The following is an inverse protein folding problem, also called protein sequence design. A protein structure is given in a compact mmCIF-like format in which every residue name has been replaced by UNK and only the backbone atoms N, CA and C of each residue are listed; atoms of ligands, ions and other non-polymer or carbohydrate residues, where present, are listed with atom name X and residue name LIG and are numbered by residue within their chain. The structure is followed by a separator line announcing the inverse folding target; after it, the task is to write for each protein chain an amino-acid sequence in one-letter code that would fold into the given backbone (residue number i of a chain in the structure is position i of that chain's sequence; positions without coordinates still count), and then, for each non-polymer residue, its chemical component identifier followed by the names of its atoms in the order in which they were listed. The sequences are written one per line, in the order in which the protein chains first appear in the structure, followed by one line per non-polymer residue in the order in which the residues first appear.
data_IF_420598514084
#
_entry.id   IF_420598514084
#
_cell.length_a   1.000
_cell.length_b   1.000
_cell.length_c   1.000
_cell.angle_alpha   90.00
_cell.angle_beta   90.00
_cell.angle_gamma   90.00
#
_symmetry.space_group_name_H-M   'P 1'
#
loop_
_entity.id
_entity.type
_entity.pdbx_description
1 polymer ?
#
# COMPACT_ATOMS: atom_id res chain seq x y z
N UNK A 1 -57.50 15.96 32.71
CA UNK A 1 -57.49 15.59 31.37
C UNK A 1 -56.12 14.81 31.12
N UNK A 2 -56.01 13.05 30.51
CA UNK A 2 -55.03 12.61 30.07
C UNK A 2 -54.27 12.30 28.93
N UNK A 3 -53.37 12.35 28.33
CA UNK A 3 -52.48 11.88 27.38
C UNK A 3 -53.69 10.49 26.14
N UNK A 4 -53.35 11.26 25.05
CA UNK A 4 -53.95 10.61 24.32
C UNK A 4 -52.44 10.54 22.97
N UNK A 5 -51.91 9.84 23.10
CA UNK A 5 -50.94 9.98 21.96
C UNK A 5 -49.92 8.49 22.02
N UNK A 6 -50.71 7.19 21.53
CA UNK A 6 -50.41 6.16 22.05
C UNK A 6 -50.48 4.54 20.67
N UNK A 7 -50.66 5.36 19.54
CA UNK A 7 -50.44 4.57 18.42
C UNK A 7 -49.96 4.80 17.03
N UNK A 8 -48.59 4.89 16.82
CA UNK A 8 -47.50 4.82 16.31
C UNK A 8 -46.34 4.77 16.18
N UNK A 9 -46.06 3.68 17.20
CA UNK A 9 -44.88 3.40 17.16
C UNK A 9 -44.51 1.47 17.37
N UNK A 10 -44.20 1.01 16.23
CA UNK A 10 -44.62 -0.12 15.80
C UNK A 10 -44.51 -0.34 14.22
N UNK A 11 -43.29 -0.64 13.90
CA UNK A 11 -42.31 -2.32 12.98
C UNK A 11 -41.21 -2.07 13.03
N UNK A 12 -40.62 -2.77 13.16
CA UNK A 12 -39.37 -3.50 13.10
C UNK A 12 -37.90 -3.19 13.94
N UNK A 13 -38.13 -3.24 15.34
CA UNK A 13 -36.74 -3.79 16.38
C UNK A 13 -37.42 -4.77 16.53
N UNK A 14 -36.90 -6.19 15.99
CA UNK A 14 -36.97 -7.35 16.64
C UNK A 14 -35.77 -8.14 16.42
N UNK A 15 -35.45 -8.04 17.35
CA UNK A 15 -33.73 -8.84 17.66
C UNK A 15 -34.47 -10.12 18.48
N UNK A 16 -34.37 -11.23 17.36
CA UNK A 16 -34.37 -12.67 17.98
C UNK A 16 -33.15 -13.91 17.17
N UNK A 17 -31.90 -13.56 17.17
CA UNK A 17 -31.68 -14.78 16.89
C UNK A 17 -30.91 -15.11 19.17
N UNK A 18 -31.56 -16.75 19.23
CA UNK A 18 -31.69 -17.14 20.33
C UNK A 18 -30.33 -17.46 21.37
N UNK A 19 -29.32 -16.75 22.20
CA UNK A 19 -28.62 -17.54 23.01
C UNK A 19 -29.01 -18.86 22.93
N UNK A 20 -28.01 -20.36 22.54
CA UNK A 20 -28.38 -21.23 23.23
C UNK A 20 -27.71 -21.74 24.04
N UNK A 21 -28.65 -22.05 25.33
CA UNK A 21 -28.02 -22.50 26.50
C UNK A 21 -27.04 -23.92 26.11
N UNK A 22 -25.59 -23.83 26.23
CA UNK A 22 -24.78 -25.32 26.24
C UNK A 22 -25.34 -25.66 27.93
N UNK A 23 -25.99 -26.52 27.42
CA UNK A 23 -25.92 -27.58 28.53
C UNK A 23 -24.78 -28.43 28.92
N UNK A 24 -24.23 -28.96 30.01
CA UNK A 24 -23.43 -29.46 30.17
C UNK A 24 -22.62 -30.78 29.94
N UNK A 25 -21.81 -30.67 29.25
CA UNK A 25 -21.28 -31.51 28.06
C UNK A 25 -20.44 -32.43 29.43
N UNK A 26 -20.38 -33.63 30.29
CA UNK A 26 -19.36 -34.44 30.89
C UNK A 26 -18.22 -34.91 29.94
N UNK A 27 -17.41 -35.20 30.30
CA UNK A 27 -16.16 -35.44 29.84
C UNK A 27 -15.97 -36.60 30.15
N UNK A 28 -16.98 -37.28 29.98
CA UNK A 28 -16.90 -39.33 29.63
C UNK A 28 -17.11 -39.61 28.83
N UNK A 29 -17.55 -38.98 27.43
CA UNK A 29 -18.03 -39.68 25.87
C UNK A 29 -17.32 -39.71 25.10
N UNK A 30 -15.93 -39.76 25.06
CA UNK A 30 -15.00 -40.45 23.93
C UNK A 30 -14.31 -41.62 24.09
N UNK A 31 -14.32 -42.43 23.41
CA UNK A 31 -14.13 -44.11 23.53
C UNK A 31 -13.67 -43.78 22.33
N UNK A 32 -12.12 -44.18 23.12
CA UNK A 32 -10.79 -44.11 21.89
C UNK A 32 -10.19 -45.73 21.22
N UNK A 33 -11.33 -45.87 20.62
CA UNK A 33 -11.31 -47.29 20.51
C UNK A 33 -12.33 -47.96 19.01
N UNK A 34 -12.62 -46.88 18.35
CA UNK A 34 -12.81 -47.22 17.46
C UNK A 34 -13.09 -46.43 15.67
N UNK A 35 -11.88 -45.97 15.06
CA UNK A 35 -11.65 -46.37 13.78
C UNK A 35 -10.81 -46.45 13.21
N UNK A 36 -10.71 -47.57 12.83
CA UNK A 36 -9.81 -48.43 12.25
C UNK A 36 -10.19 -49.29 10.63
N UNK A 37 -10.14 -47.85 10.29
CA UNK A 37 -10.83 -48.08 8.67
C UNK A 37 -9.67 -47.40 7.40
N UNK A 38 -9.57 -48.58 6.68
CA UNK A 38 -8.54 -47.87 5.41
C UNK A 38 -9.57 -47.07 4.44
N UNK A 39 -9.36 -45.70 4.40
CA UNK A 39 -9.85 -45.19 2.92
C UNK A 39 -8.60 -45.09 2.32
N UNK A 40 -8.85 -45.31 0.75
CA UNK A 40 -7.85 -45.10 -0.22
C UNK A 40 -8.10 -43.62 -0.63
N UNK A 41 -6.47 -42.56 -0.58
CA UNK A 41 -6.41 -41.35 -0.89
C UNK A 41 -6.52 -41.09 -2.09
N UNK A 42 -7.26 -40.10 -3.10
CA UNK A 42 -7.55 -40.27 -4.05
C UNK A 42 -5.91 -39.62 -4.99
N UNK A 43 -5.25 -40.30 -5.09
CA UNK A 43 -4.00 -39.64 -6.39
C UNK A 43 -4.70 -38.85 -7.49
N UNK A 44 -4.88 -37.77 -7.10
CA UNK A 44 -4.79 -36.88 -7.93
C UNK A 44 -3.80 -36.70 -9.13
N UNK A 45 -3.37 -36.98 -10.32
CA UNK A 45 -2.19 -36.47 -11.24
C UNK A 45 -2.16 -35.20 -11.86
N UNK A 46 -1.54 -34.60 -12.10
CA UNK A 46 -0.96 -33.38 -12.88
C UNK A 46 -2.00 -32.94 -13.87
N UNK A 47 -2.90 -32.44 -14.03
CA UNK A 47 -3.39 -31.51 -15.36
C UNK A 47 -2.23 -30.90 -15.62
N UNK A 48 -1.30 -31.21 -16.70
CA UNK A 48 -1.06 -30.09 -17.30
C UNK A 48 -1.74 -30.25 -18.78
N UNK A 49 -1.72 -28.43 -18.93
CA UNK A 49 -1.96 -27.59 -19.63
C UNK A 49 -0.77 -26.78 -19.99
N UNK A 50 -0.31 -27.17 -21.41
CA UNK A 50 1.14 -26.66 -21.93
C UNK A 50 1.03 -25.32 -22.55
N UNK A 51 1.78 -24.77 -22.16
CA UNK A 51 2.71 -23.68 -22.82
C UNK A 51 3.71 -22.72 -22.55
N UNK A 52 4.76 -22.24 -23.01
CA UNK A 52 5.48 -21.57 -22.56
C UNK A 52 6.55 -22.57 -21.12
N UNK A 53 8.00 -22.29 -21.55
CA UNK A 53 8.86 -22.50 -20.21
C UNK A 53 8.56 -22.66 -18.82
N UNK A 54 9.00 -24.03 -18.42
CA UNK A 54 8.26 -25.04 -17.11
C UNK A 54 8.80 -23.90 -16.07
N UNK A 55 8.20 -23.29 -15.36
CA UNK A 55 8.66 -23.08 -13.64
C UNK A 55 9.11 -23.74 -13.35
N UNK A 56 10.27 -23.79 -12.46
CA UNK A 56 11.01 -25.00 -11.49
C UNK A 56 10.71 -24.58 -10.31
N UNK A 57 9.50 -24.32 -9.24
CA UNK A 57 9.37 -23.85 -8.29
C UNK A 57 10.27 -24.63 -7.45
N UNK A 58 10.94 -23.87 -6.10
CA UNK A 58 11.48 -24.71 -5.01
C UNK A 58 11.34 -24.08 -3.97
N UNK A 59 11.92 -24.53 -2.45
CA UNK A 59 10.40 -24.00 -1.40
C UNK A 59 11.04 -22.75 -0.79
N UNK A 60 12.13 -22.31 -1.29
CA UNK A 60 12.40 -20.67 -0.58
C UNK A 60 12.59 -19.90 -2.41
N UNK A 61 12.12 -19.92 -3.35
CA UNK A 61 12.09 -19.16 -4.62
C UNK A 61 11.50 -19.97 -5.80
N UNK A 62 11.20 -19.02 -6.32
CA UNK A 62 10.31 -19.43 -7.92
C UNK A 62 11.61 -18.80 -8.93
N UNK A 63 11.93 -19.13 -10.12
CA UNK A 63 12.50 -19.59 -11.07
C UNK A 63 12.17 -19.12 -12.46
N UNK A 64 12.09 -17.82 -12.92
CA UNK A 64 11.80 -16.96 -13.87
C UNK A 64 12.64 -17.17 -14.94
N UNK A 65 12.28 -17.25 -16.46
CA UNK A 65 13.39 -17.14 -17.86
C UNK A 65 13.13 -15.66 -18.21
N UNK A 66 14.31 -15.12 -17.85
CA UNK A 66 14.54 -13.92 -18.54
C UNK A 66 15.53 -13.18 -19.46
N UNK A 67 15.19 -13.10 -20.49
CA UNK A 67 16.23 -13.37 -21.91
C UNK A 67 17.11 -14.01 -22.10
N UNK A 68 16.92 -15.21 -21.79
CA UNK A 68 17.24 -16.64 -21.85
C UNK A 68 18.76 -16.64 -20.58
N UNK A 69 17.85 -16.20 -19.06
CA UNK A 69 18.49 -16.60 -17.62
C UNK A 69 17.42 -16.70 -16.59
N UNK A 70 17.85 -17.93 -15.85
CA UNK A 70 17.46 -18.07 -14.72
C UNK A 70 17.42 -16.73 -13.75
N UNK A 71 16.25 -16.32 -13.41
CA UNK A 71 16.59 -15.24 -12.81
C UNK A 71 15.21 -15.73 -11.37
N UNK A 72 16.01 -15.63 -10.51
CA UNK A 72 15.65 -16.22 -9.26
C UNK A 72 15.24 -15.34 -7.99
N UNK A 73 13.67 -15.83 -7.86
CA UNK A 73 12.92 -14.41 -6.76
C UNK A 73 12.72 -15.14 -5.76
N UNK A 74 13.35 -15.10 -4.62
CA UNK A 74 12.77 -15.35 -3.63
C UNK A 74 11.45 -15.56 -2.78
N UNK A 75 10.91 -16.59 -2.70
CA UNK A 75 9.68 -16.47 -2.06
C UNK A 75 9.91 -15.66 -0.59
N UNK A 76 8.12 -14.95 0.11
CA UNK A 76 8.13 -13.89 1.10
C UNK A 76 9.10 -14.70 2.38
N UNK A 77 9.38 -14.12 3.18
CA UNK A 77 10.52 -13.81 4.38
C UNK A 77 11.96 -14.87 3.53
N UNK A 78 11.84 -15.53 2.60
CA UNK A 78 13.25 -16.03 1.96
C UNK A 78 14.46 -15.47 1.68
N UNK A 79 14.29 -14.51 1.36
CA UNK A 79 15.67 -13.28 1.58
C UNK A 79 15.19 -12.27 0.72
N UNK A 80 16.27 -11.03 0.25
CA UNK A 80 15.59 -10.04 0.07
C UNK A 80 16.39 -9.13 -1.03
N UNK A 81 16.87 -10.30 -1.81
CA UNK A 81 17.60 -9.71 -3.04
C UNK A 81 17.09 -10.87 -4.44
N UNK A 82 16.95 -9.88 -5.74
CA UNK A 82 16.77 -11.05 -6.99
C UNK A 82 17.81 -11.77 -7.00
N UNK A 83 18.08 -12.91 -7.22
CA UNK A 83 19.28 -13.50 -7.65
C UNK A 83 19.57 -14.21 -8.96
N UNK A 84 20.72 -14.54 -9.46
CA UNK A 84 21.29 -15.39 -10.19
C UNK A 84 22.30 -16.54 -10.12
N UNK A 85 22.42 -17.49 -10.73
CA UNK A 85 23.25 -18.47 -10.72
C UNK A 85 24.44 -18.52 -11.66
N UNK A 86 25.69 -17.99 -11.35
CA UNK A 86 26.62 -17.94 -12.30
C UNK A 86 27.83 -19.29 -12.38
N UNK A 87 27.13 -20.50 -13.01
CA UNK A 87 27.95 -21.52 -12.92
C UNK A 87 29.39 -21.19 -14.11
N UNK A 88 30.28 -22.02 -13.37
CA UNK A 88 31.89 -22.14 -14.08
C UNK A 88 32.08 -21.89 -15.37
N UNK A 89 33.13 -21.04 -15.77
CA UNK A 89 32.87 -21.25 -17.36
C UNK A 89 32.24 -19.91 -18.00
N UNK A 90 31.02 -19.49 -16.78
CA UNK A 90 29.95 -18.22 -17.65
C UNK A 90 30.99 -16.77 -17.62
N UNK A 91 30.72 -16.24 -18.38
CA UNK A 91 31.37 -14.72 -18.28
C UNK A 91 30.12 -13.87 -17.71
N UNK A 92 30.47 -13.27 -16.66
CA UNK A 92 29.59 -12.23 -16.18
C UNK A 92 29.19 -11.40 -16.70
N UNK A 93 29.90 -10.57 -17.69
CA UNK A 93 29.71 -9.71 -18.98
C UNK A 93 28.47 -10.20 -19.13
N UNK A 94 28.15 -11.30 -20.00
CA UNK A 94 27.37 -11.70 -21.11
C UNK A 94 25.76 -11.81 -20.44
N UNK A 95 25.89 -12.60 -19.31
CA UNK A 95 24.84 -12.36 -18.05
C UNK A 95 24.35 -10.77 -17.48
N UNK A 96 25.48 -10.21 -17.15
CA UNK A 96 24.86 -8.81 -17.28
C UNK A 96 24.54 -7.90 -18.77
N UNK A 97 24.86 -8.24 -19.44
CA UNK A 97 24.30 -7.71 -21.05
C UNK A 97 22.86 -7.86 -21.21
N UNK A 98 22.74 -9.22 -21.30
CA UNK A 98 21.07 -9.87 -21.26
C UNK A 98 20.05 -9.19 -20.23
N UNK A 99 20.40 -9.03 -19.05
CA UNK A 99 19.95 -8.34 -18.20
C UNK A 99 20.17 -6.97 -18.23
N UNK A 100 20.77 -6.42 -18.31
CA UNK A 100 20.88 -4.69 -18.47
C UNK A 100 19.69 -4.33 -20.27
N UNK A 101 19.47 -5.49 -21.10
CA UNK A 101 18.75 -5.17 -21.90
C UNK A 101 17.34 -5.34 -21.64
N UNK A 102 17.07 -6.66 -20.54
CA UNK A 102 15.79 -7.08 -20.38
C UNK A 102 14.79 -6.16 -19.75
N UNK A 103 15.92 -5.07 -18.11
CA UNK A 103 15.61 -4.62 -17.42
C UNK A 103 15.31 -3.07 -18.03
N UNK A 104 16.15 -2.84 -18.87
CA UNK A 104 16.74 -1.01 -19.45
C UNK A 104 17.41 -0.65 -18.37
N UNK A 105 18.26 -1.39 -17.90
CA UNK A 105 19.15 -0.84 -16.61
C UNK A 105 20.56 -0.23 -16.88
N UNK A 106 20.61 0.71 -16.08
CA UNK A 106 21.59 1.73 -16.45
C UNK A 106 23.06 0.63 -16.80
N UNK A 107 24.08 1.53 -17.49
CA UNK A 107 25.40 0.93 -18.16
C UNK A 107 26.32 0.12 -17.08
N UNK A 108 26.35 0.76 -16.20
CA UNK A 108 27.18 0.39 -15.23
C UNK A 108 26.63 -0.69 -14.32
N UNK A 109 25.38 -1.44 -14.15
CA UNK A 109 24.29 -2.33 -13.83
C UNK A 109 25.55 -3.94 -14.23
N UNK A 110 25.78 -4.38 -12.73
CA UNK A 110 26.54 -5.36 -13.05
C UNK A 110 26.23 -6.45 -11.72
N UNK A 111 26.25 -7.66 -11.72
CA UNK A 111 26.23 -8.65 -10.89
C UNK A 111 27.01 -8.92 -9.70
N UNK A 112 26.60 -8.61 -8.44
CA UNK A 112 27.51 -8.92 -7.09
C UNK A 112 27.19 -10.17 -6.71
N UNK A 113 28.68 -10.72 -6.20
CA UNK A 113 28.98 -11.87 -5.59
C UNK A 113 27.41 -11.64 -4.34
N UNK A 114 26.98 -12.87 -3.86
CA UNK A 114 26.68 -13.00 -2.59
C UNK A 114 27.16 -14.56 -1.76
N UNK A 115 27.73 -14.27 -1.08
CA UNK A 115 27.72 -14.87 0.44
C UNK A 115 26.17 -15.20 0.78
N UNK A 116 25.87 -16.71 0.54
CA UNK A 116 24.74 -17.19 0.86
C UNK A 116 24.47 -17.05 2.50
N UNK A 117 23.07 -16.46 2.92
CA UNK A 117 23.03 -16.57 4.53
C UNK A 117 21.64 -16.57 4.51
N UNK A 118 20.60 -15.58 3.16
CA UNK A 118 19.43 -15.82 3.74
C UNK A 118 18.66 -17.94 3.11
N UNK A 119 17.80 -18.44 3.32
CA UNK A 119 17.02 -19.47 3.30
C UNK A 119 16.69 -20.20 1.33
N UNK A 120 16.75 -18.68 0.45
CA UNK A 120 16.90 -18.99 -0.50
C UNK A 120 17.87 -18.96 -1.30
N UNK A 121 19.08 -18.24 -0.79
CA UNK A 121 20.68 -18.00 -1.34
C UNK A 121 21.00 -19.69 -0.84
N UNK A 122 20.89 -20.32 0.44
CA UNK A 122 21.47 -21.44 1.06
C UNK A 122 20.84 -22.52 0.02
N UNK A 123 19.74 -22.40 -0.26
CA UNK A 123 18.55 -23.71 -1.19
C UNK A 123 19.46 -23.70 -2.86
N UNK A 124 19.38 -22.26 -3.01
CA UNK A 124 20.48 -22.31 -4.34
C UNK A 124 21.57 -22.37 -4.88
N UNK A 125 22.24 -22.66 -3.48
CA UNK A 125 23.75 -22.52 -3.51
C UNK A 125 23.66 -23.87 -3.32
N UNK A 126 22.98 -25.02 -2.53
CA UNK A 126 22.80 -26.34 -2.50
C UNK A 126 22.39 -27.36 -3.65
N UNK A 127 21.66 -26.54 -4.26
CA UNK A 127 20.96 -27.26 -5.56
C UNK A 127 22.39 -26.73 -6.45
N UNK A 128 23.63 -26.11 -6.45
CA UNK A 128 23.97 -25.59 -7.68
C UNK A 128 25.31 -25.79 -6.86
N UNK A 129 26.12 -26.89 -6.62
CA UNK A 129 27.47 -26.64 -6.10
C UNK A 129 28.77 -26.66 -7.00
N UNK A 130 29.64 -25.44 -6.55
CA UNK A 130 30.33 -25.06 -7.85
C UNK A 130 30.44 -23.70 -8.34
N UNK A 131 29.53 -23.29 -8.22
CA UNK A 131 28.74 -22.69 -8.66
C UNK A 131 28.46 -21.22 -7.51
N UNK A 132 29.08 -19.64 -8.56
CA UNK A 132 28.86 -18.70 -7.81
C UNK A 132 27.18 -18.04 -7.42
N UNK A 133 26.23 -17.78 -6.30
CA UNK A 133 25.28 -16.76 -6.06
C UNK A 133 25.64 -15.60 -6.43
N UNK A 134 24.75 -14.74 -7.39
CA UNK A 134 24.72 -13.92 -7.45
C UNK A 134 23.80 -12.81 -7.54
N UNK A 135 23.60 -11.26 -6.64
CA UNK A 135 22.95 -10.51 -6.95
C UNK A 135 22.64 -9.92 -8.09
N UNK A 136 21.15 -9.45 -8.47
CA UNK A 136 20.52 -8.91 -9.64
C UNK A 136 20.04 -7.87 -9.04
N UNK A 137 20.27 -7.34 -7.78
CA UNK A 137 19.80 -5.61 -7.83
C UNK A 137 20.31 -4.50 -8.25
N UNK A 138 21.17 -4.76 -8.76
CA UNK A 138 21.79 -3.15 -9.57
C UNK A 138 21.27 -3.68 -11.03
N UNK A 139 20.50 -4.32 -11.27
CA UNK A 139 19.81 -4.08 -12.65
C UNK A 139 17.94 -3.31 -12.42
N UNK A 140 18.00 -3.44 -11.11
CA UNK A 140 16.45 -2.75 -10.89
C UNK A 140 16.09 -1.85 -10.79
N UNK A 141 15.36 -1.01 -10.80
CA UNK A 141 15.29 0.58 -10.33
C UNK A 141 15.38 0.24 -8.68
N UNK A 142 16.64 1.55 -8.08
CA UNK A 142 17.22 1.62 -6.94
C UNK A 142 16.35 1.63 -5.67
N UNK A 143 15.23 2.23 -5.80
CA UNK A 143 13.73 2.10 -5.10
C UNK A 143 12.89 0.76 -4.74
N UNK A 144 12.91 0.08 -6.44
CA UNK A 144 12.54 -1.22 -6.35
C UNK A 144 12.92 -2.28 -5.32
N UNK A 145 14.71 -2.07 -5.67
CA UNK A 145 15.73 -2.94 -4.90
C UNK A 145 16.38 -2.50 -3.91
N UNK A 146 15.72 -1.23 -3.22
CA UNK A 146 15.64 -1.02 -1.97
C UNK A 146 14.68 -1.73 -1.04
N UNK A 147 13.39 -1.85 -1.78
CA UNK A 147 12.10 -2.68 -0.82
C UNK A 147 11.46 -4.07 -1.36
N UNK A 148 12.13 -4.44 -2.60
CA UNK A 148 11.58 -5.65 -2.90
C UNK A 148 12.14 -7.15 -1.43
N UNK A 149 11.15 -7.35 -1.20
CA UNK A 149 10.97 -8.81 -0.39
C UNK A 149 11.35 -7.96 1.46
N UNK A 150 11.40 -6.96 1.37
CA UNK A 150 11.45 -6.57 2.92
C UNK A 150 10.43 -6.35 3.32
N UNK A 151 10.30 -6.44 4.63
CA UNK A 151 9.09 -6.06 5.34
C UNK A 151 9.26 -5.05 5.61
N UNK A 152 8.32 -4.22 4.78
CA UNK A 152 8.19 -2.54 5.32
C UNK A 152 8.00 -2.73 6.50
N UNK A 153 8.30 -1.22 7.48
CA UNK A 153 7.80 -0.90 8.83
C UNK A 153 6.53 -1.31 9.55
N UNK A 154 4.97 -1.21 8.94
CA UNK A 154 4.55 -1.11 7.86
C UNK A 154 3.21 -1.94 7.63
N UNK A 155 2.01 -1.49 7.57
CA UNK A 155 0.88 -1.69 7.56
C UNK A 155 0.06 -0.58 6.27
N UNK A 156 -0.41 -0.64 5.48
CA UNK A 156 -1.28 0.29 4.46
C UNK A 156 -1.08 0.52 2.84
N UNK A 157 0.08 0.85 2.11
CA UNK A 157 0.25 1.51 0.96
C UNK A 157 0.12 0.19 0.11
N UNK A 158 -0.97 1.35 -0.80
CA UNK A 158 -1.25 0.33 -1.97
C UNK A 158 -0.54 0.52 -3.10
N UNK A 159 -1.03 -0.61 -4.17
CA UNK A 159 -0.68 -0.65 -5.37
C UNK A 159 0.66 0.14 -6.22
N UNK A 160 -0.01 1.45 -6.43
CA UNK A 160 0.08 2.84 -7.04
C UNK A 160 1.40 3.24 -5.81
N UNK A 161 1.53 3.23 -4.74
CA UNK A 161 2.72 3.63 -4.13
C UNK A 161 4.17 2.72 -4.54
N UNK A 162 3.74 1.15 -4.52
CA UNK A 162 4.88 0.40 -5.12
C UNK A 162 5.12 1.06 -6.37
N UNK A 163 4.02 1.33 -7.17
CA UNK A 163 4.51 1.68 -8.58
C UNK A 163 5.38 2.86 -8.59
N UNK A 164 4.80 4.15 -8.08
CA UNK A 164 5.52 5.15 -8.54
C UNK A 164 7.05 5.10 -7.74
N UNK A 165 6.99 4.58 -6.37
CA UNK A 165 8.18 4.52 -5.89
C UNK A 165 9.58 3.37 -6.75
N UNK A 166 8.96 2.68 -7.19
CA UNK A 166 9.50 2.26 -8.47
C UNK A 166 10.22 3.15 -9.44
N UNK A 167 9.07 3.78 -10.31
CA UNK A 167 9.21 4.76 -11.02
C UNK A 167 9.97 6.04 -10.54
N UNK A 168 10.76 6.08 -9.60
CA UNK A 168 11.30 7.35 -8.89
C UNK A 168 10.58 8.41 -8.43
N UNK A 169 9.52 8.30 -8.36
CA UNK A 169 8.59 9.85 -8.21
C UNK A 169 8.20 9.84 -6.53
N UNK A 170 8.61 9.10 -6.08
CA UNK A 170 8.32 8.98 -4.43
C UNK A 170 9.89 8.06 -3.94
N UNK A 171 11.42 8.61 -3.02
CA UNK A 171 12.05 7.76 -2.23
C UNK A 171 11.37 6.75 -1.49
N UNK A 172 12.51 5.30 -1.40
CA UNK A 172 12.07 4.44 -0.74
C UNK A 172 11.56 4.68 0.47
N UNK A 173 12.18 5.53 1.42
CA UNK A 173 11.72 5.83 2.66
C UNK A 173 10.83 7.03 3.34
N UNK A 174 9.96 6.90 1.77
CA UNK A 174 8.74 7.95 1.72
C UNK A 174 7.29 7.23 1.55
N UNK A 175 6.96 6.42 1.94
CA UNK A 175 5.56 5.50 1.70
C UNK A 175 4.30 6.16 2.44
N UNK A 176 3.36 6.40 1.75
CA UNK A 176 2.11 6.63 1.80
C UNK A 176 0.70 6.45 1.31
N UNK A 177 -0.39 6.49 1.56
CA UNK A 177 -1.49 6.16 0.54
C UNK A 177 -1.62 6.90 -1.11
N UNK A 178 -1.94 6.46 -1.71
CA UNK A 178 -2.19 7.28 -3.03
C UNK A 178 -3.15 6.50 -3.75
N UNK A 179 -4.51 7.53 -3.27
CA UNK A 179 -5.61 7.63 -4.07
C UNK A 179 -5.56 7.52 -5.40
N UNK A 180 -6.80 6.69 -6.37
CA UNK A 180 -7.16 6.76 -7.38
C UNK A 180 -7.06 8.11 -8.29
N UNK A 181 -7.55 9.24 -7.79
CA UNK A 181 -7.59 10.40 -8.10
C UNK A 181 -5.87 10.97 -8.25
N UNK A 182 -5.56 10.97 -7.16
CA UNK A 182 -4.14 10.96 -7.90
C UNK A 182 -3.34 10.50 -8.27
N UNK A 183 -3.34 8.73 -8.23
CA UNK A 183 -2.71 7.77 -9.21
C UNK A 183 -3.38 8.41 -10.50
N UNK A 184 -4.22 8.81 -10.86
CA UNK A 184 -5.02 9.13 -12.26
C UNK A 184 -4.23 10.47 -12.86
N UNK A 185 -4.52 11.13 -11.76
CA UNK A 185 -3.66 13.03 -12.17
C UNK A 185 -1.69 12.66 -12.29
N UNK A 186 -1.62 12.03 -11.53
CA UNK A 186 0.40 11.47 -12.05
C UNK A 186 0.17 10.65 -13.24
N UNK A 187 -0.88 10.23 -13.50
CA UNK A 187 -0.16 9.49 -15.07
C UNK A 187 -0.62 10.43 -15.68
N UNK A 188 -1.58 10.98 -15.92
CA UNK A 188 -2.18 11.82 -16.63
C UNK A 188 -1.12 13.17 -17.05
N UNK A 189 0.06 13.36 -16.02
CA UNK A 189 1.35 14.61 -15.70
C UNK A 189 2.40 13.52 -17.07
N UNK A 190 2.93 13.03 -16.00
CA UNK A 190 4.09 12.19 -16.06
C UNK A 190 4.34 11.42 -17.01
N UNK A 191 3.07 10.82 -17.45
CA UNK A 191 3.28 9.61 -18.66
C UNK A 191 1.65 9.96 -19.94
N UNK A 192 2.16 9.06 -20.97
CA UNK A 192 1.02 8.78 -21.94
C UNK A 192 0.63 6.98 -21.70
N UNK A 193 -0.55 7.24 -22.38
CA UNK A 193 -1.49 6.00 -22.54
C UNK A 193 -0.78 5.06 -23.65
N UNK A 194 -0.29 3.78 -23.83
CA UNK A 194 0.39 2.86 -24.87
C UNK A 194 -0.41 2.02 -24.73
N UNK A 195 -0.40 1.11 -25.97
CA UNK A 195 -0.85 -0.34 -26.15
C UNK A 195 0.06 -1.40 -25.14
N UNK A 196 -1.40 -2.06 -24.30
CA UNK A 196 -0.42 -2.76 -23.15
C UNK A 196 -0.05 -4.12 -24.06
N UNK A 197 -0.15 -4.54 -25.43
CA UNK A 197 0.50 -5.48 -25.87
C UNK A 197 2.22 -4.75 -26.11
N UNK A 198 2.84 -3.55 -26.17
CA UNK A 198 4.14 -2.90 -26.39
C UNK A 198 4.60 -2.58 -25.21
N UNK A 199 4.73 -3.49 -24.24
CA UNK A 199 5.39 -3.13 -22.72
C UNK A 199 6.47 -3.07 -23.15
N UNK A 200 7.63 -1.50 -22.35
CA UNK A 200 8.88 -1.38 -21.91
C UNK A 200 9.28 -1.46 -20.35
N UNK A 201 10.20 -1.71 -19.98
CA UNK A 201 10.73 -1.59 -18.65
C UNK A 201 10.57 0.04 -18.36
N UNK A 202 9.88 0.23 -17.36
CA UNK A 202 9.38 1.37 -17.10
C UNK A 202 7.95 1.77 -17.27
N UNK A 203 7.41 1.45 -17.85
CA UNK A 203 5.90 1.37 -17.95
C UNK A 203 5.37 0.91 -16.47
N UNK A 204 4.44 1.80 -15.90
CA UNK A 204 3.22 1.70 -15.21
C UNK A 204 1.61 0.97 -16.28
N UNK A 205 1.72 -0.08 -15.33
CA UNK A 205 0.35 -0.97 -15.75
C UNK A 205 -0.97 -0.49 -14.66
N UNK A 206 -1.81 -0.46 -14.86
CA UNK A 206 -3.00 -0.32 -13.97
C UNK A 206 -4.30 -1.61 -14.60
N UNK A 207 -4.30 -2.39 -13.77
CA UNK A 207 -5.27 -3.39 -14.32
C UNK A 207 -6.36 -3.35 -13.69
N UNK A 208 -7.11 -4.15 -13.65
CA UNK A 208 -8.52 -5.00 -14.04
C UNK A 208 -9.71 -3.38 -13.34
N UNK A 209 -9.46 -2.25 -14.07
CA UNK A 209 -10.15 -0.97 -14.29
C UNK A 209 -9.99 0.09 -12.48
N UNK A 210 -8.63 0.06 -11.93
CA UNK A 210 -8.13 1.23 -11.62
C UNK A 210 -7.76 1.07 -9.98
N UNK A 211 -7.91 0.14 -9.78
CA UNK A 211 -7.52 -1.13 -8.33
C UNK A 211 -6.01 -1.00 -7.86
N UNK A 212 -5.83 -1.56 -8.77
CA UNK A 212 -4.34 -2.20 -9.35
C UNK A 212 -3.02 -1.68 -9.76
N UNK A 213 -2.22 -1.01 -9.29
CA UNK A 213 -1.07 -0.66 -10.04
C UNK A 213 -0.20 -1.08 -9.53
N UNK A 214 0.37 -1.64 -10.90
CA UNK A 214 2.05 -2.07 -11.12
C UNK A 214 2.73 -1.59 -11.68
N UNK A 215 4.86 -1.58 -11.52
CA UNK A 215 5.56 -1.51 -12.57
C UNK A 215 6.20 -2.16 -13.08
N UNK A 216 6.14 -2.12 -14.76
CA UNK A 216 6.44 -3.61 -15.40
C UNK A 216 8.32 -3.44 -15.23
N UNK A 217 9.20 -4.17 -14.66
CA UNK A 217 10.34 -4.10 -14.43
C UNK A 217 10.78 -4.91 -16.10
N UNK A 218 10.49 -5.47 -16.97
CA UNK A 218 10.87 -5.89 -18.15
C UNK A 218 10.95 -7.54 -17.67
N UNK A 219 10.96 -8.27 -18.89
CA UNK A 219 11.25 -9.73 -18.74
C UNK A 219 10.28 -10.28 -18.77
N UNK A 220 8.36 -9.93 -18.83
CA UNK A 220 7.54 -10.23 -17.70
C UNK A 220 7.18 -10.12 -16.35
N UNK A 221 7.67 -9.43 -16.04
CA UNK A 221 8.30 -8.96 -14.32
C UNK A 221 7.66 -8.01 -14.40
N UNK A 222 7.19 -8.11 -13.05
CA UNK A 222 6.70 -6.41 -12.62
C UNK A 222 6.57 -6.52 -10.70
N UNK A 223 6.87 -5.20 -10.59
CA UNK A 223 7.19 -4.90 -8.91
C UNK A 223 5.95 -4.47 -9.12
N UNK A 224 5.70 -5.20 -7.69
CA UNK A 224 3.98 -4.35 -7.21
C UNK A 224 3.95 -4.73 -5.46
N UNK A 225 2.82 -4.32 -4.92
CA UNK A 225 2.38 -4.82 -3.41
C UNK A 225 2.12 -6.66 -3.55
N UNK A 226 1.89 -6.55 -3.24
CA UNK A 226 1.19 -8.42 -2.33
C UNK A 226 0.96 -8.03 -1.06
N UNK A 227 -0.41 -8.79 -0.70
CA UNK A 227 -0.72 -9.38 1.06
C UNK A 227 -2.07 -8.25 0.82
N UNK A 228 -3.21 -9.23 1.30
CA UNK A 228 -4.51 -8.46 1.28
C UNK A 228 -4.32 -7.79 2.61
N UNK A 229 -4.33 -6.52 3.56
CA UNK A 229 -4.40 -6.51 5.10
C UNK A 229 -2.89 -6.32 5.07
N UNK A 230 -2.81 -5.97 6.80
CA UNK A 230 -2.07 -5.25 7.16
C UNK A 230 -0.58 -5.84 7.16
N UNK A 231 0.15 -7.04 6.07
CA UNK A 231 1.18 -7.54 6.49
C UNK A 231 1.90 -7.13 4.57
N UNK A 232 1.98 -6.17 4.04
CA UNK A 232 2.30 -5.64 2.86
C UNK A 232 3.85 -6.05 2.74
N UNK A 233 4.09 -6.68 1.61
CA UNK A 233 5.23 -6.65 0.67
C UNK A 233 5.65 -6.26 -0.61
N UNK A 234 6.46 -5.52 -0.85
CA UNK A 234 6.74 -5.63 -2.05
C UNK A 234 7.49 -6.11 -3.25
N UNK A 235 6.71 -6.96 -4.26
CA UNK A 235 7.54 -8.13 -4.70
C UNK A 235 7.54 -8.16 -6.16
N UNK A 236 7.83 -8.66 -6.79
CA UNK A 236 8.73 -8.90 -8.11
C UNK A 236 8.07 -10.68 -8.39
N UNK A 237 7.11 -10.22 -9.41
CA UNK A 237 6.49 -11.32 -9.90
C UNK A 237 6.31 -11.44 -11.36
N UNK A 238 5.83 -12.63 -12.04
CA UNK A 238 5.45 -12.71 -13.31
C UNK A 238 3.68 -11.73 -13.52
N UNK A 239 3.88 -11.05 -14.59
CA UNK A 239 2.86 -9.92 -14.65
C UNK A 239 1.27 -10.92 -14.76
N UNK A 240 1.16 -11.97 -15.21
CA UNK A 240 -0.13 -12.70 -15.38
C UNK A 240 0.12 -13.40 -13.76
N UNK A 241 0.70 -13.23 -13.28
CA UNK A 241 0.04 -13.81 -11.44
C UNK A 241 0.14 -12.71 -10.32
N UNK A 242 -0.30 -11.38 -10.86
CA UNK A 242 -0.46 -10.27 -10.00
C UNK A 242 -1.59 -10.40 -9.28
N UNK A 243 -2.56 -10.93 -9.20
CA UNK A 243 -3.25 -11.54 -8.33
C UNK A 243 -3.25 -13.24 -7.79
N UNK A 244 -2.29 -13.91 -8.15
CA UNK A 244 -1.94 -15.15 -7.47
C UNK A 244 -1.49 -14.88 -6.38
N UNK A 245 -1.91 -15.70 -5.35
CA UNK A 245 -1.03 -15.74 -3.78
C UNK A 245 0.04 -16.25 -4.30
N UNK A 246 1.53 -15.76 -3.53
CA UNK A 246 2.93 -16.38 -3.16
C UNK A 246 2.71 -17.47 -2.02
N UNK A 247 3.66 -18.73 -1.88
CA UNK A 247 4.23 -19.22 -1.39
C UNK A 247 4.43 -18.57 -0.04
N UNK A 248 3.90 -18.74 1.35
CA UNK A 248 3.88 -18.01 2.92
C UNK A 248 3.35 -16.85 2.75
N UNK A 249 2.64 -16.15 1.58
CA UNK A 249 1.72 -14.85 1.98
C UNK A 249 0.38 -14.89 2.73
N UNK A 250 0.30 -14.18 3.59
CA UNK A 250 -1.11 -14.27 4.02
C UNK A 250 -1.71 -14.01 3.55
N UNK A 251 -3.35 -14.96 3.66
CA UNK A 251 -4.46 -15.13 3.15
C UNK A 251 -5.61 -14.85 4.22
N UNK A 252 -6.58 -13.93 3.94
CA UNK A 252 -7.56 -13.93 5.06
C UNK A 252 -8.45 -15.55 4.96
N UNK A 253 -8.70 -15.44 6.34
CA UNK A 253 -9.41 -17.09 6.54
C UNK A 253 -10.61 -16.55 6.99
N UNK A 254 -11.76 -17.32 6.79
CA UNK A 254 -13.05 -17.39 6.59
C UNK A 254 -13.71 -16.60 7.40
N UNK A 255 -13.24 -16.50 8.65
CA UNK A 255 -13.31 -15.61 10.09
C UNK A 255 -12.96 -14.32 9.84
N UNK A 256 -12.11 -13.55 8.93
CA UNK A 256 -11.73 -12.10 8.47
C UNK A 256 -12.14 -11.36 7.99
N UNK A 257 -13.61 -11.43 7.48
CA UNK A 257 -14.31 -10.62 7.49
C UNK A 257 -14.27 -10.77 5.91
N UNK A 258 -15.69 -11.39 5.59
CA UNK A 258 -16.01 -11.11 3.86
C UNK A 258 -15.07 -10.41 2.66
N UNK A 259 -13.60 -11.34 2.25
CA UNK A 259 -12.78 -11.31 1.79
C UNK A 259 -13.47 -12.01 0.24
N UNK A 260 -13.43 -10.05 -0.59
CA UNK A 260 -14.06 -10.66 -1.83
C UNK A 260 -12.73 -11.91 -3.17
N UNK A 261 -11.53 -11.59 -2.51
CA UNK A 261 -11.20 -12.45 -2.99
C UNK A 261 -10.93 -14.10 -2.88
N UNK A 262 -11.55 -14.43 -3.53
CA UNK A 262 -11.50 -15.65 -3.83
C UNK A 262 -10.09 -16.30 -4.96
N UNK A 263 -9.65 -17.04 -4.41
CA UNK A 263 -8.39 -17.39 -5.15
C UNK A 263 -8.27 -16.72 -6.59
N UNK A 264 -7.28 -16.34 -7.05
CA UNK A 264 -6.53 -15.46 -7.99
C UNK A 264 -7.86 -14.89 -9.05
N UNK A 265 -8.02 -13.63 -9.17
CA UNK A 265 -8.71 -13.19 -9.46
C UNK A 265 -7.58 -12.87 -11.03
N UNK A 266 -8.24 -13.03 -12.18
CA UNK A 266 -7.72 -13.24 -13.44
C UNK A 266 -7.63 -11.73 -14.10
N UNK A 267 -6.47 -11.47 -14.62
CA UNK A 267 -6.26 -9.77 -15.46
C UNK A 267 -7.03 -9.74 -16.78
N UNK A 268 -8.64 -9.12 -16.58
CA UNK A 268 -9.22 -8.56 -17.51
C UNK A 268 -9.36 -7.78 -18.24
N UNK A 269 -8.40 -6.32 -17.47
CA UNK A 269 -8.49 -5.57 -18.25
C UNK A 269 -6.69 -4.90 -17.50
N UNK A 270 -5.99 -4.24 -18.64
CA UNK A 270 -4.71 -3.61 -18.67
C UNK A 270 -4.83 -2.62 -19.66
N UNK A 271 -4.33 -1.68 -18.83
CA UNK A 271 -4.10 -0.26 -19.30
C UNK A 271 -2.32 0.53 -19.15
N UNK A 272 -1.29 0.44 -19.92
CA UNK A 272 -0.56 0.92 -19.83
C UNK A 272 0.32 2.03 -20.36
N UNK A 273 0.70 2.73 -19.40
CA UNK A 273 1.62 4.20 -19.26
C UNK A 273 2.84 4.03 -19.31
N UNK A 274 3.43 5.05 -20.23
CA UNK A 274 4.84 5.09 -20.58
C UNK A 274 5.18 6.32 -20.28
N UNK A 275 6.51 6.45 -19.20
CA UNK A 275 7.01 8.02 -18.55
C UNK A 275 6.96 8.89 -20.13
N UNK A 276 6.85 9.89 -19.96
CA UNK A 276 7.23 10.88 -21.12
C UNK A 276 8.39 12.06 -20.94
N UNK A 277 9.14 11.84 -19.23
CA UNK A 277 10.32 12.25 -19.04
C UNK A 277 9.65 14.12 -18.82
N UNK A 278 8.10 13.91 -19.11
CA UNK A 278 7.36 15.77 -18.68
C UNK A 278 8.17 16.39 -17.58
N UNK A 279 8.64 17.72 -17.20
CA UNK A 279 8.52 18.32 -15.75
C UNK A 279 7.20 19.21 -16.15
N UNK A 280 7.19 19.35 -14.59
CA UNK A 280 5.63 20.70 -14.15
C UNK A 280 6.65 21.40 -13.49
N UNK A 281 6.50 22.83 -13.78
CA UNK A 281 6.59 23.53 -12.50
C UNK A 281 5.18 24.18 -12.33
N UNK A 282 4.98 24.54 -10.82
CA UNK A 282 4.32 25.10 -9.84
C UNK A 282 2.88 26.04 -11.01
N UNK A 283 3.73 26.70 -12.05
CA UNK A 283 2.79 27.69 -12.91
C UNK A 283 1.96 28.58 -12.23
N UNK A 284 1.00 29.20 -12.91
CA UNK A 284 0.54 30.78 -12.68
C UNK A 284 -0.44 30.09 -11.44
N UNK A 285 -0.25 30.74 -10.04
CA UNK A 285 -1.09 30.60 -9.01
C UNK A 285 -1.19 31.71 -8.32
N UNK A 286 -2.02 31.54 -7.67
CA UNK A 286 -2.82 33.00 -6.23
C UNK A 286 -1.39 32.36 -5.12
N UNK A 287 -0.98 33.72 -4.60
CA UNK A 287 -0.11 33.44 -3.06
C UNK A 287 -1.16 32.48 -2.41
N UNK A 288 -2.41 32.70 -2.29
CA UNK A 288 -3.19 31.90 -1.59
C UNK A 288 -2.88 30.49 -1.86
N UNK A 289 -3.61 30.39 -3.00
CA UNK A 289 -3.11 28.67 -3.75
C UNK A 289 -1.83 28.36 -3.74
N UNK A 290 -1.00 28.83 -3.54
CA UNK A 290 0.32 28.60 -3.61
C UNK A 290 0.36 27.95 -1.84
N UNK A 291 0.62 28.99 -0.97
CA UNK A 291 0.47 28.83 0.52
C UNK A 291 -0.41 27.39 0.76
N UNK A 292 -1.78 27.09 0.08
CA UNK A 292 -2.60 25.81 0.04
C UNK A 292 -1.53 24.49 -0.09
N UNK A 293 -0.88 24.92 -1.14
CA UNK A 293 0.10 23.47 -1.94
C UNK A 293 1.33 23.62 -0.96
N UNK A 294 1.91 24.83 0.03
CA UNK A 294 2.98 24.69 0.47
C UNK A 294 2.31 23.70 1.55
N UNK A 295 0.96 24.16 1.98
CA UNK A 295 0.42 22.89 3.37
C UNK A 295 0.15 21.96 3.05
N UNK A 296 -0.19 21.40 1.71
CA UNK A 296 0.04 20.26 1.74
C UNK A 296 1.28 19.10 1.29
N UNK A 297 1.86 19.97 0.53
CA UNK A 297 3.50 19.37 1.15
C UNK A 297 3.98 18.90 2.42
N UNK A 298 3.52 20.70 3.46
CA UNK A 298 4.05 19.78 4.85
C UNK A 298 3.33 18.96 5.66
N UNK A 299 1.96 18.70 5.26
CA UNK A 299 1.02 17.68 5.77
C UNK A 299 1.82 16.42 5.19
N UNK A 300 1.97 16.23 3.79
CA UNK A 300 2.36 15.13 3.18
C UNK A 300 3.86 14.82 4.27
N UNK A 301 4.72 15.61 4.28
CA UNK A 301 5.94 15.05 5.02
C UNK A 301 6.23 14.91 6.45
N UNK A 302 5.15 15.64 7.55
CA UNK A 302 4.66 15.06 8.28
C UNK A 302 4.19 13.36 8.41
N UNK A 303 3.22 13.57 7.62
CA UNK A 303 2.57 12.11 7.39
C UNK A 303 3.97 11.27 7.11
N UNK A 304 4.59 11.65 6.18
CA UNK A 304 5.90 10.51 5.73
C UNK A 304 6.83 10.22 6.93
N UNK A 305 7.37 11.62 7.69
CA UNK A 305 8.18 11.09 8.27
C UNK A 305 7.95 11.00 9.93
N UNK A 306 6.71 11.49 10.36
CA UNK A 306 6.23 11.34 12.01
C UNK A 306 5.19 10.03 12.03
N UNK A 307 4.70 9.95 11.22
CA UNK A 307 3.20 8.85 10.69
C UNK A 307 4.48 7.25 10.28
N UNK A 308 5.10 6.87 10.00
CA UNK A 308 5.73 6.22 9.06
C UNK A 308 5.96 4.66 9.66
N UNK A 309 4.31 4.50 10.55
CA UNK A 309 3.34 3.34 10.92
C UNK A 309 2.00 3.35 10.25
N UNK A 310 1.77 4.64 9.76
CA UNK A 310 0.53 5.12 9.91
C UNK A 310 -0.35 5.34 10.98
N UNK A 311 0.68 5.71 11.95
CA UNK A 311 0.04 5.94 13.29
C UNK A 311 -0.44 7.15 13.39
N UNK A 312 -1.48 7.78 11.82
CA UNK A 312 -1.92 9.39 12.14
C UNK A 312 -2.40 9.91 13.55
N UNK A 313 -3.60 9.03 13.86
CA UNK A 313 -4.18 9.89 14.61
C UNK A 313 -3.40 10.03 16.45
N UNK A 314 -2.10 8.88 16.36
CA UNK A 314 -1.86 8.77 17.59
C UNK A 314 -0.40 9.71 17.62
N UNK A 315 -0.10 10.32 16.30
CA UNK A 315 1.34 10.33 16.23
C UNK A 315 0.89 12.10 16.29
N UNK A 316 0.44 12.50 15.22
CA UNK A 316 -0.38 13.71 14.35
C UNK A 316 -1.92 14.07 15.42
N UNK A 317 -2.31 13.69 15.98
CA UNK A 317 -3.49 13.57 16.25
C UNK A 317 -5.07 13.14 15.49
N UNK A 318 -6.31 12.58 16.23
CA UNK A 318 -7.56 12.77 15.64
C UNK A 318 -7.69 14.20 15.37
N UNK A 319 -7.55 15.18 15.61
CA UNK A 319 -7.75 16.62 14.99
C UNK A 319 -7.15 16.44 12.99
N UNK A 320 -5.94 15.87 13.40
CA UNK A 320 -5.60 15.61 11.94
C UNK A 320 -6.41 15.21 10.55
N UNK A 321 -7.22 14.37 11.35
CA UNK A 321 -8.43 13.50 10.68
C UNK A 321 -9.53 14.18 10.06
N UNK A 322 -9.75 15.05 11.22
CA UNK A 322 -10.92 15.94 11.20
C UNK A 322 -10.40 17.30 10.04
N UNK A 323 -9.39 17.93 10.42
CA UNK A 323 -8.60 18.56 9.45
C UNK A 323 -8.74 18.48 8.09
N UNK A 324 -7.87 17.27 7.64
CA UNK A 324 -7.82 16.70 6.44
C UNK A 324 -9.36 16.72 5.59
N UNK A 325 -10.40 16.16 6.59
CA UNK A 325 -12.05 16.05 5.81
C UNK A 325 -12.26 17.48 5.46
N UNK A 326 -12.06 18.36 6.11
CA UNK A 326 -12.56 19.91 6.18
C UNK A 326 -11.40 20.78 5.20
N UNK A 327 -10.24 20.06 5.50
CA UNK A 327 -9.61 20.76 4.03
C UNK A 327 -9.67 20.28 2.35
N UNK A 328 -10.42 19.25 2.43
CA UNK A 328 -10.52 18.25 1.24
C UNK A 328 -11.86 18.80 0.53
N UNK A 329 -13.07 19.06 1.67
CA UNK A 329 -14.26 19.89 1.29
C UNK A 329 -14.05 21.67 0.90
N UNK A 330 -12.84 22.56 1.39
CA UNK A 330 -12.93 23.37 1.38
C UNK A 330 -12.08 24.22 0.33
N UNK A 331 -10.83 23.21 -0.01
CA UNK A 331 -10.43 23.75 -1.38
C UNK A 331 -10.35 22.74 -2.60
N UNK A 332 -12.05 22.18 -2.38
CA UNK A 332 -12.52 21.62 -3.99
C UNK A 332 -12.48 21.98 -5.40
N UNK A 333 -12.28 24.02 -5.28
CA UNK A 333 -11.97 24.62 -6.39
C UNK A 333 -10.66 23.95 -6.71
N UNK A 334 -9.52 23.95 -6.10
CA UNK A 334 -8.22 23.36 -6.68
C UNK A 334 -8.67 21.86 -7.45
N UNK A 335 -8.97 21.20 -7.20
CA UNK A 335 -9.56 20.09 -7.84
C UNK A 335 -9.63 20.55 -9.21
N UNK A 336 -10.71 21.31 -9.41
CA UNK A 336 -11.30 21.53 -10.79
C UNK A 336 -9.88 22.77 -11.75
N UNK A 337 -9.11 23.15 -10.92
CA UNK A 337 -7.79 23.85 -11.63
C UNK A 337 -7.46 23.67 -12.78
N UNK A 338 -7.24 24.52 -13.83
CA UNK A 338 -6.41 24.15 -15.34
C UNK A 338 -5.27 23.85 -14.94
N UNK A 339 -4.43 24.68 -13.75
CA UNK A 339 -3.40 24.44 -12.95
C UNK A 339 -3.13 22.98 -12.94
N UNK A 340 -2.19 21.59 -13.66
CA UNK A 340 -2.20 20.36 -13.26
C UNK A 340 -1.54 20.44 -11.86
N UNK A 341 -0.48 21.14 -11.83
CA UNK A 341 0.07 21.09 -10.31
C UNK A 341 -0.79 20.91 -8.96
N UNK A 342 -1.43 22.62 -9.39
CA UNK A 342 -2.72 22.65 -7.75
C UNK A 342 -3.89 21.57 -7.89
N UNK A 343 -4.36 20.88 -9.15
CA UNK A 343 -4.80 19.33 -8.92
C UNK A 343 -4.23 18.43 -8.68
N UNK A 344 -2.73 17.96 -9.13
CA UNK A 344 -2.03 17.36 -7.99
C UNK A 344 -1.69 17.40 -6.60
N UNK A 345 -1.51 18.33 -6.30
CA UNK A 345 -1.93 18.46 -4.71
C UNK A 345 -3.11 18.44 -4.10
N UNK A 346 -4.09 19.13 -4.32
CA UNK A 346 -5.75 18.16 -4.03
C UNK A 346 -6.05 17.37 -4.37
N UNK A 347 -5.52 16.38 -5.11
CA UNK A 347 -5.59 14.85 -5.34
C UNK A 347 -4.41 14.24 -3.90
N UNK A 348 -3.53 14.62 -3.69
CA UNK A 348 -3.18 14.35 -2.49
C UNK A 348 -3.28 13.95 -1.17
N UNK A 349 -4.21 15.62 -1.19
CA UNK A 349 -4.16 15.81 -0.07
C UNK A 349 -6.08 14.75 -0.04
N UNK A 350 -6.73 14.41 -0.79
CA UNK A 350 -7.75 14.10 -0.91
C UNK A 350 -7.14 12.38 -0.19
N UNK A 351 -5.98 11.90 -0.71
CA UNK A 351 -5.07 11.17 -0.55
C UNK A 351 -4.75 10.52 0.74
N UNK A 352 -4.07 11.95 1.70
CA UNK A 352 -3.87 12.09 2.84
C UNK A 352 -4.72 11.76 3.96
N UNK A 353 -6.02 12.38 3.61
CA UNK A 353 -7.45 12.05 4.47
C UNK A 353 -7.96 10.40 4.74
N UNK A 354 -7.99 9.92 2.85
CA UNK A 354 -7.91 8.48 2.91
C UNK A 354 -7.36 7.65 3.72
N UNK A 355 -6.08 8.20 3.92
CA UNK A 355 -5.00 7.59 4.80
C UNK A 355 -5.36 7.68 6.18
N UNK A 356 -5.82 8.50 6.52
CA UNK A 356 -6.02 9.05 8.06
C UNK A 356 -7.19 8.29 8.16
N UNK A 357 -8.53 8.35 7.81
CA UNK A 357 -9.32 7.66 8.10
C UNK A 357 -9.04 5.96 7.95
N UNK A 358 -8.18 5.55 7.07
CA UNK A 358 -7.99 3.66 6.93
C UNK A 358 -7.11 3.46 8.58
N UNK A 359 -5.93 4.27 8.52
CA UNK A 359 -5.69 4.68 9.98
C UNK A 359 -5.65 4.62 11.20
N UNK A 360 -6.90 5.00 11.45
CA UNK A 360 -7.93 4.89 12.78
C UNK A 360 -8.44 3.63 13.23
N UNK A 361 -9.07 3.45 11.89
CA UNK A 361 -9.92 2.39 12.01
C UNK A 361 -8.83 0.87 12.59
N UNK A 362 -7.86 1.11 11.73
CA UNK A 362 -6.69 -0.18 12.26
C UNK A 362 -6.21 -0.15 13.38
N UNK A 363 -5.41 1.43 13.50
CA UNK A 363 -5.22 1.68 14.52
C UNK A 363 -5.32 1.57 15.87
N UNK A 364 -6.81 2.64 16.06
CA UNK A 364 -7.48 2.87 17.32
C UNK A 364 -8.86 2.08 17.91
N UNK A 365 -9.45 1.63 16.68
CA UNK A 365 -10.57 0.88 16.89
C UNK A 365 -10.97 -0.55 16.09
N UNK A 366 -9.75 -1.39 16.10
CA UNK A 366 -9.71 -2.14 15.76
C UNK A 366 -10.10 -3.58 16.44
N UNK A 367 -10.82 -3.44 17.69
CA UNK A 367 -11.62 -4.48 18.62
C UNK A 367 -12.70 -3.96 18.91
N UNK A 368 -13.84 -4.82 19.37
CA UNK A 368 -15.21 -4.79 19.54
C UNK A 368 -15.40 -3.76 21.12
N UNK A 369 -13.91 -4.06 21.93
CA UNK A 369 -14.14 -3.07 23.01
C UNK A 369 -13.36 -1.87 22.45
N UNK A 370 -12.66 -2.00 21.73
CA UNK A 370 -12.16 0.03 21.10
C UNK A 370 -13.56 0.10 20.55
N UNK A 371 -14.12 -0.63 19.67
CA UNK A 371 -15.21 0.71 19.06
C UNK A 371 -16.04 0.79 20.15
N UNK A 372 -16.60 -0.17 21.40
CA UNK A 372 -17.57 0.22 22.12
C UNK A 372 -16.95 1.70 23.25
N UNK A 373 -15.71 1.73 22.94
CA UNK A 373 -15.21 3.28 24.15
C UNK A 373 -14.27 4.13 22.95
N UNK A 374 -14.92 4.09 21.62
CA UNK A 374 -14.41 4.99 20.66
C UNK A 374 -13.93 6.11 20.60
N UNK A 375 -15.38 6.86 21.43
CA UNK A 375 -15.33 8.18 21.97
C UNK A 375 -14.38 8.61 22.81
N UNK A 376 -14.36 7.68 24.11
CA UNK A 376 -12.66 7.98 24.68
C UNK A 376 -11.20 7.79 24.98
N UNK A 377 -11.20 6.82 23.78
CA UNK A 377 -9.96 6.51 23.09
C UNK A 377 -9.89 7.59 22.14
N UNK A 378 -10.52 8.07 21.48
CA UNK A 378 -10.44 9.32 20.15
C UNK A 378 -10.37 11.10 21.00
N UNK A 379 -10.99 11.25 22.22
CA UNK A 379 -10.74 12.12 22.87
C UNK A 379 -9.05 12.29 23.79
N UNK A 380 -8.60 11.37 23.94
CA UNK A 380 -7.30 11.05 24.41
C UNK A 380 -6.23 11.41 23.34
N UNK A 381 -6.68 10.86 22.24
CA UNK A 381 -5.79 11.46 20.94
C UNK A 381 -6.04 12.18 20.21
N UNK A 382 -6.99 13.50 20.95
CA UNK A 382 -7.44 14.35 20.23
C UNK A 382 -6.39 15.36 19.46
N UNK A 383 -5.86 16.11 20.47
CA UNK A 383 -4.54 17.49 19.60
C UNK A 383 -3.81 17.37 20.42
N UNK A 384 -2.51 17.11 19.77
CA UNK A 384 -1.33 17.27 20.54
C UNK A 384 -0.66 18.30 20.45
N UNK A 385 -0.83 19.26 21.60
CA UNK A 385 0.18 20.40 21.61
C UNK A 385 1.61 21.03 21.56
N UNK A 386 2.15 20.06 20.29
CA UNK A 386 3.05 19.89 19.63
C UNK A 386 3.85 21.18 18.12
N UNK A 387 5.17 21.08 17.88
CA UNK A 387 5.50 22.03 16.86
C UNK A 387 4.42 21.81 15.72
N UNK A 388 4.22 20.47 15.25
CA UNK A 388 3.14 20.17 14.11
C UNK A 388 1.85 20.50 14.15
N UNK A 389 1.38 20.75 15.55
CA UNK A 389 0.13 21.22 15.16
C UNK A 389 0.07 23.35 15.40
N UNK A 390 1.04 23.66 16.43
CA UNK A 390 1.14 24.86 15.81
C UNK A 390 1.96 25.12 14.63
N UNK A 391 2.64 24.47 13.81
CA UNK A 391 3.24 24.66 12.43
C UNK A 391 2.00 24.89 11.12
N UNK A 392 1.29 23.87 11.20
CA UNK A 392 -0.16 23.76 10.53
C UNK A 392 -1.33 24.70 11.23
N UNK A 393 -1.45 25.11 12.43
CA UNK A 393 -2.38 26.52 12.43
C UNK A 393 -1.98 27.39 11.78
N UNK A 394 -0.69 27.90 12.40
CA UNK A 394 0.06 29.07 11.76
C UNK A 394 -0.15 29.26 10.17
N UNK A 395 0.04 28.37 9.38
CA UNK A 395 0.18 28.49 7.65
C UNK A 395 -2.07 28.59 7.81
N UNK A 396 -2.57 27.71 8.42
CA UNK A 396 -3.98 27.75 7.47
C UNK A 396 -4.46 29.46 8.18
N UNK A 397 -3.70 29.81 9.43
CA UNK A 397 -4.75 31.21 9.94
C UNK A 397 -3.90 32.12 8.86
N UNK A 398 -2.64 32.45 8.19
CA UNK A 398 -2.07 33.19 7.40
C UNK A 398 -2.98 32.58 5.95
N UNK A 399 -3.45 31.43 5.83
CA UNK A 399 -4.59 31.33 4.43
C UNK A 399 -5.66 31.85 4.75
N UNK A 400 -6.24 32.18 5.52
CA UNK A 400 -7.70 32.69 5.89
C UNK A 400 -7.57 33.93 6.53
N UNK A 401 -6.44 34.52 6.16
CA UNK A 401 -6.30 36.17 6.67
C UNK A 401 -6.35 36.44 8.19
N UNK A 402 -6.14 35.28 8.74
CA UNK A 402 -6.13 35.59 10.59
C UNK A 402 -5.07 36.29 10.73
N UNK A 403 -4.92 37.02 12.26
CA UNK A 403 -3.66 36.95 12.86
C UNK A 403 -3.22 35.89 13.43
N UNK A 404 -1.84 35.98 13.20
CA UNK A 404 -0.92 34.96 13.73
C UNK A 404 -1.14 35.15 15.11
N UNK A 405 -0.66 36.42 16.15
CA UNK A 405 -1.34 36.25 16.57
C UNK A 405 -1.88 35.44 17.91
N UNK A 406 -2.98 35.53 17.17
CA UNK A 406 -4.20 34.10 17.84
C UNK A 406 -3.90 32.92 17.86
N UNK A 407 -2.81 32.62 17.49
CA UNK A 407 -2.10 30.98 17.62
C UNK A 407 -2.24 30.01 18.70
N UNK A 408 -2.07 30.63 19.94
CA UNK A 408 -2.27 30.20 21.30
C UNK A 408 -3.62 30.40 21.61
N UNK A 409 -4.76 31.08 21.34
CA UNK A 409 -6.22 31.19 21.73
C UNK A 409 -6.68 30.34 20.17
N UNK A 410 -6.40 30.14 19.32
CA UNK A 410 -7.12 29.01 18.22
C UNK A 410 -6.40 27.64 19.01
N UNK A 411 -5.71 27.08 19.27
CA UNK A 411 -5.23 26.20 19.81
C UNK A 411 -5.88 25.56 21.04
N UNK A 412 -6.18 26.59 22.08
CA UNK A 412 -7.50 26.58 22.72
C UNK A 412 -8.64 26.04 22.79
N UNK A 413 -8.88 26.84 21.76
CA UNK A 413 -10.68 26.54 21.12
C UNK A 413 -10.47 25.34 20.66
N UNK A 414 -9.41 24.85 19.97
CA UNK A 414 -9.78 23.40 19.37
C UNK A 414 -9.31 22.04 20.19
N UNK A 415 -8.73 22.78 21.55
CA UNK A 415 -8.33 21.97 22.15
C UNK A 415 -9.72 21.51 22.94
N UNK A 416 -10.11 22.38 23.21
CA UNK A 416 -11.65 22.44 23.60
C UNK A 416 -13.01 21.57 23.69
N UNK A 417 -12.97 21.75 22.24
CA UNK A 417 -14.05 21.34 21.27
C UNK A 417 -14.08 20.54 20.49
N UNK A 418 -13.29 19.45 21.13
CA UNK A 418 -13.67 17.90 20.15
C UNK A 418 -15.01 17.78 19.16
N UNK A 419 -16.22 18.02 19.70
CA UNK A 419 -17.10 17.90 18.55
C UNK A 419 -16.94 18.58 17.85
N UNK A 420 -16.31 19.97 17.37
CA UNK A 420 -16.47 20.28 16.00
C UNK A 420 -15.19 20.32 15.04
N UNK A 421 -15.32 21.25 14.13
CA UNK A 421 -14.36 21.60 12.69
C UNK A 421 -13.48 22.35 13.61
N UNK A 422 -12.02 21.68 13.79
CA UNK A 422 -11.30 22.49 14.10
C UNK A 422 -10.83 23.44 12.73
N UNK A 423 -11.16 23.04 11.66
CA UNK A 423 -10.98 24.37 10.68
C UNK A 423 -11.85 25.83 10.81
N UNK A 424 -13.07 25.90 11.48
CA UNK A 424 -13.48 26.11 12.27
C UNK A 424 -13.31 27.73 13.25
N UNK A 425 -12.71 26.84 14.26
CA UNK A 425 -11.92 27.53 15.04
C UNK A 425 -10.76 28.69 14.23
N UNK A 426 -10.43 27.51 13.10
CA UNK A 426 -8.86 28.46 12.82
C UNK A 426 -9.39 29.40 11.74
N UNK A 427 -10.77 29.46 11.17
CA UNK A 427 -11.06 30.53 10.44
C UNK A 427 -11.36 31.57 10.71
N UNK A 428 -12.34 31.37 12.37
CA UNK A 428 -12.68 32.70 13.23
C UNK A 428 -11.76 33.22 13.85
N UNK A 429 -10.15 33.11 14.37
CA UNK A 429 -9.60 33.09 14.72
C UNK A 429 -9.71 32.77 16.55
N UNK A 430 -10.39 31.79 16.76
CA UNK A 430 -10.48 31.09 18.23
C UNK A 430 -11.35 31.79 18.59
N UNK A 431 -13.20 32.30 18.07
CA UNK A 431 -13.85 32.89 18.78
C UNK A 431 -15.20 31.70 18.67
#
# INVERSE_FOLDING_TARGET
MQKTLFTLLSLILASNLSAFELQNINASLIDIAAVNGNLPLPVHAPYQKTSAAQEKQASSFAVYQVNGVDVIVPHISCGNELLAVLRPGNKPGDLAAKLRQAFASAAGAKTVAVQPRSKAELELAAQNPGASIVSLNQFLPANAAALFNREPNFAGPNCFNAAFTAAGMRKADRLRHIGNPEADQLLSMYYKKVPASSLQPGDILVLNSGDHGVFYLGGGLIFHKKSYLKQHIYRIVRLEKAYEAEPYEWKPGPFDGGSPFNGSETIRKKEAWRPTGAQYQFGPATATQQAMAETVVFLADQVETQAPRWALARELGYFTERLLEDLVSDWSALGKSSNPVLKAYYHQLESLRDQANQSIEVELLSSAHAQSNANEILKRAWFPRNDYSRSITLQLLKIYGQDQSALERVMTAIEKDYDRSPLLHIKNGGI
#
